data_IF_985239669979
#
_entry.id   IF_985239669979
#
_cell.length_a   1.000
_cell.length_b   1.000
_cell.length_c   1.000
_cell.angle_alpha   90.00
_cell.angle_beta   90.00
_cell.angle_gamma   90.00
#
_symmetry.space_group_name_H-M   'P 1'
#
loop_
_entity.id
_entity.type
_entity.pdbx_description
1 polymer ?
#
# COMPACT_ATOMS: atom_id res chain seq x y z
N UNK A 1 24.63 0.17 4.29
CA UNK A 1 25.91 0.53 3.42
C UNK A 1 26.47 -0.69 2.93
N UNK A 2 26.26 -2.00 3.93
CA UNK A 2 26.59 -3.04 3.58
C UNK A 2 26.32 -3.99 2.64
N UNK A 3 24.82 -3.81 2.88
CA UNK A 3 23.94 -4.39 1.84
C UNK A 3 23.91 -3.99 0.19
N UNK A 4 24.41 -2.17 0.41
CA UNK A 4 24.38 -1.93 -1.02
C UNK A 4 25.37 -2.51 -2.21
N UNK A 5 26.91 -2.38 -1.38
CA UNK A 5 28.26 -3.06 -1.72
C UNK A 5 27.82 -4.49 -2.35
N UNK A 6 26.97 -5.40 -1.69
CA UNK A 6 27.10 -6.84 -1.86
C UNK A 6 26.28 -7.50 -2.92
N UNK A 7 25.24 -6.11 -3.47
CA UNK A 7 24.51 -5.99 -4.76
C UNK A 7 25.27 -5.78 -5.77
N UNK A 8 25.98 -4.61 -5.69
CA UNK A 8 26.96 -4.35 -6.71
C UNK A 8 28.16 -5.59 -6.94
N UNK A 9 28.70 -6.56 -6.10
CA UNK A 9 29.38 -7.41 -6.27
C UNK A 9 28.96 -8.56 -6.69
N UNK A 10 27.62 -8.33 -6.47
CA UNK A 10 26.67 -9.80 -7.31
C UNK A 10 26.71 -9.50 -8.49
N UNK A 11 26.49 -8.23 -9.30
CA UNK A 11 26.06 -7.53 -10.64
C UNK A 11 27.07 -7.92 -11.38
N UNK A 12 28.15 -7.40 -11.03
CA UNK A 12 29.64 -7.88 -11.60
C UNK A 12 30.03 -9.43 -11.92
N UNK A 13 29.95 -9.67 -10.60
CA UNK A 13 29.95 -11.68 -10.50
C UNK A 13 29.21 -12.21 -11.46
N UNK A 14 27.88 -11.42 -11.36
CA UNK A 14 26.86 -12.12 -12.98
C UNK A 14 27.20 -12.16 -14.32
N UNK A 15 27.81 -10.87 -14.36
CA UNK A 15 28.30 -10.23 -15.66
C UNK A 15 29.46 -11.13 -16.00
N UNK A 16 30.88 -11.16 -15.16
CA UNK A 16 31.52 -12.16 -15.24
C UNK A 16 31.00 -14.03 -15.93
N UNK A 17 30.28 -14.38 -15.05
CA UNK A 17 29.67 -15.08 -15.04
C UNK A 17 29.05 -15.86 -16.37
N UNK A 18 28.05 -15.04 -16.65
CA UNK A 18 27.18 -15.32 -17.93
C UNK A 18 28.19 -14.73 -19.09
N UNK A 19 29.77 -14.27 -19.08
CA UNK A 19 30.01 -13.15 -20.02
C UNK A 19 29.40 -12.44 -20.42
N UNK A 20 28.80 -11.41 -20.28
CA UNK A 20 28.07 -10.36 -20.69
C UNK A 20 28.24 -8.99 -20.19
N UNK A 21 28.74 -7.97 -20.88
CA UNK A 21 29.10 -6.82 -20.66
C UNK A 21 27.83 -6.10 -20.43
N UNK A 22 27.51 -5.61 -19.54
CA UNK A 22 26.13 -4.36 -19.21
C UNK A 22 26.46 -3.43 -19.90
N UNK A 23 25.32 -3.02 -20.83
CA UNK A 23 24.92 -1.61 -21.41
C UNK A 23 23.78 -1.09 -21.06
N UNK A 24 22.55 -1.54 -20.30
CA UNK A 24 21.83 -0.72 -19.77
C UNK A 24 21.40 -0.84 -18.06
N UNK A 25 20.63 0.12 -17.61
CA UNK A 25 19.76 -0.52 -16.77
C UNK A 25 18.96 -0.30 -16.33
N UNK A 26 18.16 -0.80 -15.99
CA UNK A 26 16.17 -0.50 -15.87
C UNK A 26 16.16 -0.38 -13.87
N UNK A 27 15.66 0.45 -13.48
CA UNK A 27 15.76 1.21 -12.05
C UNK A 27 14.25 1.18 -11.73
N UNK A 28 13.79 1.51 -10.86
CA UNK A 28 12.56 1.97 -9.70
C UNK A 28 12.84 3.54 -9.91
N UNK A 29 11.69 4.02 -10.54
CA UNK A 29 11.52 5.51 -10.60
C UNK A 29 11.76 6.05 -9.31
N UNK A 30 11.82 6.10 -8.15
CA UNK A 30 11.91 6.67 -6.85
C UNK A 30 12.63 7.20 -6.63
N UNK A 31 13.19 8.21 -6.26
CA UNK A 31 14.58 9.00 -6.57
C UNK A 31 15.82 8.79 -5.60
N UNK A 32 15.35 8.27 -4.25
CA UNK A 32 15.37 8.28 -3.22
C UNK A 32 15.84 6.18 -2.80
N UNK A 33 15.72 5.73 -3.69
CA UNK A 33 16.14 4.26 -3.85
C UNK A 33 17.70 3.67 -3.96
N UNK A 34 18.12 3.32 -2.55
CA UNK A 34 19.78 2.90 -3.29
C UNK A 34 20.09 2.34 -4.64
N UNK A 35 19.17 1.50 -5.58
CA UNK A 35 19.73 1.09 -6.40
C UNK A 35 19.42 2.29 -7.93
N UNK A 36 18.60 3.38 -7.33
CA UNK A 36 18.28 4.10 -8.55
C UNK A 36 19.82 4.92 -8.44
N UNK A 37 20.08 5.38 -7.30
CA UNK A 37 21.49 6.50 -6.87
C UNK A 37 22.53 5.47 -7.66
N UNK A 38 22.61 3.92 -7.31
CA UNK A 38 23.54 3.65 -7.84
C UNK A 38 23.76 3.46 -9.01
N UNK A 39 22.52 3.33 -9.92
CA UNK A 39 22.05 3.09 -11.55
C UNK A 39 22.65 4.42 -11.84
N UNK A 40 22.03 5.61 -11.36
CA UNK A 40 23.06 7.22 -12.03
C UNK A 40 24.64 7.04 -11.85
N UNK A 41 25.10 6.66 -10.97
CA UNK A 41 26.66 6.37 -10.93
C UNK A 41 27.26 5.41 -11.45
N UNK A 42 26.51 4.54 -12.14
CA UNK A 42 27.00 3.61 -12.72
C UNK A 42 27.99 3.79 -14.45
N UNK A 43 27.07 4.60 -15.08
CA UNK A 43 27.53 5.70 -16.34
C UNK A 43 26.98 4.80 -17.19
N UNK A 44 25.96 3.85 -16.71
CA UNK A 44 25.17 2.98 -17.69
C UNK A 44 23.92 3.49 -18.58
N UNK A 45 23.36 3.90 -19.65
CA UNK A 45 22.65 4.14 -20.34
C UNK A 45 21.03 3.39 -18.85
N UNK A 46 20.27 4.37 -18.38
CA UNK A 46 19.44 3.78 -17.55
C UNK A 46 17.92 4.74 -17.83
N UNK A 47 17.08 3.20 -17.22
CA UNK A 47 15.79 3.63 -17.67
C UNK A 47 14.52 3.71 -16.53
N UNK A 48 14.11 4.89 -16.47
CA UNK A 48 12.99 4.38 -15.08
C UNK A 48 12.13 4.21 -14.97
N UNK A 49 11.42 2.79 -14.41
CA UNK A 49 10.24 2.38 -14.38
C UNK A 49 9.46 2.24 -13.08
N UNK A 50 8.15 2.95 -12.99
CA UNK A 50 7.64 3.24 -11.88
C UNK A 50 7.00 1.37 -11.60
N UNK A 51 7.21 1.69 -10.09
CA UNK A 51 6.68 0.58 -9.46
C UNK A 51 5.74 -0.61 -9.26
N UNK A 52 4.29 0.17 -9.92
CA UNK A 52 3.66 -0.71 -10.08
C UNK A 52 3.41 -1.36 -11.33
N UNK A 53 3.80 -0.30 -12.12
CA UNK A 53 3.89 -1.05 -14.01
C UNK A 53 5.32 -2.07 -14.19
N UNK A 54 6.20 -2.25 -12.93
CA UNK A 54 6.78 -3.14 -13.33
C UNK A 54 6.03 -4.39 -12.81
N UNK A 55 5.52 -4.39 -11.65
CA UNK A 55 4.48 -5.66 -11.01
C UNK A 55 3.70 -5.74 -12.52
N UNK A 56 2.89 -4.81 -13.18
CA UNK A 56 1.70 -5.54 -13.94
C UNK A 56 2.71 -5.66 -15.21
N UNK A 57 3.97 -5.23 -15.78
CA UNK A 57 4.66 -5.91 -16.57
C UNK A 57 5.32 -7.48 -16.45
N UNK A 58 5.54 -7.78 -15.56
CA UNK A 58 6.21 -9.29 -14.76
C UNK A 58 5.65 -10.08 -14.98
N UNK A 59 3.79 -9.93 -14.47
CA UNK A 59 2.71 -10.88 -14.42
C UNK A 59 2.67 -11.17 -15.76
N UNK A 60 2.48 -10.12 -16.51
CA UNK A 60 1.95 -10.49 -18.48
C UNK A 60 3.38 -11.02 -19.00
N UNK A 61 4.98 -10.44 -18.85
CA UNK A 61 6.06 -11.59 -19.28
C UNK A 61 6.02 -13.00 -18.12
N UNK A 62 5.37 -13.19 -17.59
CA UNK A 62 5.23 -14.24 -16.39
C UNK A 62 4.13 -15.13 -17.60
N UNK A 63 3.34 -14.68 -18.30
CA UNK A 63 2.25 -15.52 -18.98
C UNK A 63 2.28 -15.42 -20.77
N UNK A 64 3.21 -14.56 -21.09
CA UNK A 64 4.02 -14.18 -22.14
C UNK A 64 2.10 -13.31 -23.06
N UNK A 65 2.04 -12.87 -21.99
CA UNK A 65 0.69 -11.83 -22.72
C UNK A 65 1.49 -10.55 -23.57
N UNK A 66 0.83 -9.72 -24.60
CA UNK A 66 1.17 -8.99 -24.69
C UNK A 66 0.21 -7.83 -25.47
N UNK A 67 -1.58 -8.89 -25.05
CA UNK A 67 -2.36 -8.08 -25.26
C UNK A 67 -3.12 -7.28 -24.07
N UNK A 68 -3.91 -6.20 -24.10
CA UNK A 68 -4.88 -5.51 -23.48
C UNK A 68 -4.79 -6.03 -22.25
N UNK A 69 -4.56 -6.05 -20.95
CA UNK A 69 -5.18 -6.72 -19.70
C UNK A 69 -5.51 -5.17 -18.84
N UNK A 70 -6.58 -6.10 -17.88
CA UNK A 70 -6.92 -5.03 -16.48
C UNK A 70 -5.88 -5.81 -15.48
N UNK A 71 -4.79 -5.18 -14.98
CA UNK A 71 -3.77 -5.91 -13.81
C UNK A 71 -4.34 -4.46 -12.51
N UNK A 72 -4.58 -5.93 -11.08
CA UNK A 72 -4.36 -4.91 -10.17
C UNK A 72 -3.13 -4.84 -9.54
N UNK A 73 -2.42 -3.78 -9.05
CA UNK A 73 -0.94 -3.87 -8.42
C UNK A 73 -1.16 -3.85 -6.66
N UNK A 74 -1.47 -4.44 -5.89
CA UNK A 74 -2.15 -4.19 -4.06
C UNK A 74 -0.95 -4.67 -3.55
N UNK A 75 -0.30 -3.38 -3.36
CA UNK A 75 1.01 -3.63 -2.39
C UNK A 75 1.23 -2.90 -1.03
N UNK A 76 2.32 -2.45 -0.53
CA UNK A 76 2.83 -1.78 0.76
C UNK A 76 2.69 -0.49 0.19
N UNK A 77 3.52 -0.26 -0.57
CA UNK A 77 3.77 1.10 -1.21
C UNK A 77 5.09 0.67 -2.55
N UNK A 78 4.48 1.91 -3.02
CA UNK A 78 4.99 1.90 -4.55
C UNK A 78 5.44 3.56 -5.31
N UNK A 79 6.81 4.30 -5.79
CA UNK A 79 6.42 5.50 -5.97
C UNK A 79 5.51 5.71 -7.41
N UNK A 80 4.65 6.71 -7.22
CA UNK A 80 3.49 6.91 -8.42
C UNK A 80 4.23 7.86 -9.04
N UNK A 81 3.49 7.58 -10.90
CA UNK A 81 3.46 8.76 -11.53
C UNK A 81 3.19 10.17 -11.18
N UNK A 82 2.32 10.56 -10.35
CA UNK A 82 1.98 11.62 -9.59
C UNK A 82 2.36 12.03 -8.50
N UNK A 83 3.53 11.73 -8.20
CA UNK A 83 4.79 11.90 -7.01
C UNK A 83 4.05 11.42 -5.44
N UNK A 84 2.41 10.44 -5.68
CA UNK A 84 2.13 9.66 -4.26
C UNK A 84 2.50 8.52 -3.86
N UNK A 85 2.13 7.86 -3.11
CA UNK A 85 2.35 6.83 -2.68
C UNK A 85 1.26 5.57 -3.24
N UNK A 86 1.36 5.09 -4.30
CA UNK A 86 0.86 3.83 -4.97
C UNK A 86 0.60 2.65 -4.11
N UNK A 87 -0.08 2.02 -4.24
CA UNK A 87 -0.32 0.22 -3.73
C UNK A 87 -1.82 -0.21 -3.79
N UNK A 88 -2.58 0.57 -4.51
CA UNK A 88 -3.81 -0.13 -4.63
C UNK A 88 -4.45 0.71 -5.88
N UNK A 89 -3.64 -0.17 -6.89
CA UNK A 89 -3.87 0.59 -8.04
C UNK A 89 -4.88 -0.57 -9.08
N UNK A 90 -5.26 0.29 -10.29
CA UNK A 90 -5.49 -0.72 -11.30
C UNK A 90 -5.01 -0.36 -12.29
N UNK A 91 -4.03 -0.94 -13.14
CA UNK A 91 -3.79 -0.34 -14.87
C UNK A 91 -4.23 -1.21 -15.94
N UNK A 92 -4.06 -0.46 -16.87
CA UNK A 92 -5.22 -1.08 -17.98
C UNK A 92 -4.31 -0.97 -19.22
N UNK A 93 -3.60 -2.20 -19.84
CA UNK A 93 -3.06 -1.90 -21.01
C UNK A 93 -2.00 -2.86 -20.98
N UNK A 94 -1.05 -2.44 -21.80
CA UNK A 94 -0.26 -3.66 -22.51
C UNK A 94 1.54 -3.58 -21.83
N UNK A 95 2.13 -4.16 -21.76
CA UNK A 95 3.50 -3.96 -21.65
C UNK A 95 4.21 -3.17 -21.76
N UNK A 96 4.76 -2.32 -20.96
CA UNK A 96 5.55 -1.26 -21.66
C UNK A 96 4.39 0.29 -21.74
N UNK A 97 2.32 0.23 -21.96
CA UNK A 97 1.54 0.93 -22.10
C UNK A 97 1.01 1.22 -21.22
N UNK A 98 1.38 0.93 -19.73
CA UNK A 98 0.45 0.78 -18.66
C UNK A 98 -0.59 1.77 -18.28
N UNK A 99 -1.76 2.24 -18.10
CA UNK A 99 -2.26 3.62 -17.65
C UNK A 99 -3.54 2.89 -16.47
N UNK A 100 -3.29 3.83 -15.36
CA UNK A 100 -3.88 3.90 -13.98
C UNK A 100 -5.74 4.04 -14.66
N UNK A 101 -6.30 3.30 -14.25
CA UNK A 101 -7.74 3.24 -14.62
C UNK A 101 -8.31 3.11 -13.07
N UNK A 102 -8.02 2.65 -12.16
CA UNK A 102 -8.23 2.65 -10.73
C UNK A 102 -7.61 3.01 -10.05
N UNK A 103 -7.74 3.31 -8.75
CA UNK A 103 -7.15 3.07 -7.26
C UNK A 103 -7.88 3.11 -6.32
N UNK A 104 -7.79 2.26 -5.06
CA UNK A 104 -8.28 2.69 -3.78
C UNK A 104 -8.37 4.37 -3.80
N UNK A 105 -9.25 5.32 -2.58
CA UNK A 105 -9.35 6.31 -2.44
C UNK A 105 -8.00 6.75 -1.83
N UNK A 106 -7.64 8.01 -2.42
CA UNK A 106 -6.34 8.12 -1.46
C UNK A 106 -6.40 8.74 -0.42
N UNK A 107 -5.55 8.74 0.77
CA UNK A 107 -5.80 9.02 2.21
C UNK A 107 -4.31 9.53 2.46
N UNK A 108 -4.34 10.56 3.22
CA UNK A 108 -3.13 11.01 4.14
C UNK A 108 -2.74 10.14 5.05
N UNK A 109 -1.01 9.96 5.04
CA UNK A 109 -0.64 8.58 5.86
C UNK A 109 0.58 9.35 6.94
N UNK A 110 -0.21 9.44 8.06
CA UNK A 110 0.94 10.44 9.08
C UNK A 110 2.01 9.75 9.34
N UNK A 111 3.10 10.38 9.23
CA UNK A 111 4.61 9.44 9.54
C UNK A 111 5.66 9.09 8.56
N UNK A 112 5.11 8.63 7.59
CA UNK A 112 5.99 8.26 5.96
C UNK A 112 5.98 6.78 6.54
N UNK A 113 7.15 6.64 6.48
CA UNK A 113 7.95 5.29 6.70
C UNK A 113 7.86 4.92 7.99
N UNK A 114 7.20 5.50 9.04
CA UNK A 114 6.94 4.41 10.24
C UNK A 114 5.43 4.04 10.39
N UNK A 115 4.36 4.22 9.11
CA UNK A 115 3.22 4.22 8.95
C UNK A 115 3.46 2.23 8.79
N UNK A 116 4.09 1.53 8.15
CA UNK A 116 4.86 0.31 8.20
C UNK A 116 5.27 -0.71 9.27
N UNK A 117 5.45 0.19 10.39
CA UNK A 117 6.05 -0.09 11.66
C UNK A 117 4.83 -0.19 12.55
N UNK A 118 4.28 1.08 12.38
CA UNK A 118 2.94 1.42 13.43
C UNK A 118 1.87 1.61 12.68
N UNK A 119 0.79 0.22 12.68
CA UNK A 119 -0.35 0.23 11.97
C UNK A 119 -1.21 1.38 12.56
N UNK A 120 -1.48 1.32 13.48
CA UNK A 120 -2.37 2.38 14.44
C UNK A 120 -2.08 4.00 13.79
N UNK A 121 -1.20 4.13 12.96
CA UNK A 121 -0.98 5.48 12.25
C UNK A 121 -2.02 5.48 11.10
N UNK A 122 -2.18 4.03 10.21
CA UNK A 122 -2.75 3.70 9.04
C UNK A 122 -4.38 3.64 9.40
N UNK A 123 -4.42 3.13 10.63
CA UNK A 123 -5.88 3.48 11.53
C UNK A 123 -6.58 4.87 11.76
N UNK A 124 -5.48 5.81 12.54
CA UNK A 124 -6.19 6.82 12.65
C UNK A 124 -6.37 7.75 11.24
N UNK A 125 -5.21 7.53 10.29
CA UNK A 125 -5.60 7.88 8.57
C UNK A 125 -7.02 7.78 7.98
N UNK A 126 -6.95 6.45 8.33
CA UNK A 126 -8.42 5.87 7.45
C UNK A 126 -10.13 7.11 8.54
N UNK A 127 -9.97 6.46 9.84
CA UNK A 127 -10.62 7.61 10.96
C UNK A 127 -10.78 8.88 10.58
N UNK A 128 -10.07 9.69 10.85
CA UNK A 128 -9.66 10.97 10.62
C UNK A 128 -10.27 11.90 9.06
N UNK A 129 -9.54 10.58 7.69
CA UNK A 129 -10.33 10.95 6.33
C UNK A 129 -12.32 10.79 6.09
N UNK A 130 -12.79 10.13 7.61
CA UNK A 130 -14.14 9.76 7.41
C UNK A 130 -14.50 10.31 8.58
N UNK A 131 -13.88 11.94 9.32
CA UNK A 131 -14.42 12.72 10.03
C UNK A 131 -14.73 12.26 11.85
N UNK A 132 -14.14 10.42 11.54
CA UNK A 132 -14.16 10.08 12.54
C UNK A 132 -12.71 10.12 13.50
N UNK A 133 -13.02 9.61 15.17
CA UNK A 133 -12.52 10.03 16.02
C UNK A 133 -12.38 8.26 16.37
N UNK A 134 -10.59 7.95 16.87
CA UNK A 134 -10.51 6.14 17.35
C UNK A 134 -9.90 6.41 18.29
N UNK A 135 -10.77 6.26 19.58
CA UNK A 135 -10.08 6.79 21.17
C UNK A 135 -9.41 5.61 21.34
N UNK A 136 -9.06 4.56 20.94
CA UNK A 136 -8.43 3.36 21.71
C UNK A 136 -7.01 3.29 21.19
N UNK A 137 -6.46 4.29 20.44
CA UNK A 137 -5.19 4.44 19.74
C UNK A 137 -4.34 4.02 21.05
N UNK A 138 -3.13 3.37 20.30
CA UNK A 138 -2.29 3.20 21.69
C UNK A 138 -0.99 4.61 21.93
N UNK A 139 -1.28 5.31 21.04
CA UNK A 139 -0.30 6.51 21.19
C UNK A 139 -1.01 7.85 21.34
N UNK A 140 -0.65 9.29 21.90
CA UNK A 140 -1.23 10.31 22.08
C UNK A 140 -1.17 11.03 21.01
N UNK A 141 -2.20 11.24 20.14
CA UNK A 141 -2.51 11.48 18.74
C UNK A 141 -1.83 13.34 18.58
N UNK A 142 -2.49 13.85 19.65
CA UNK A 142 -2.52 15.15 19.73
C UNK A 142 -1.89 16.13 18.29
N UNK A 143 -0.34 16.14 18.38
CA UNK A 143 0.56 16.46 17.54
C UNK A 143 0.71 15.46 16.55
N UNK A 144 0.10 14.81 16.22
CA UNK A 144 0.11 13.52 14.70
C UNK A 144 -1.21 14.30 13.96
N UNK A 145 -1.96 14.07 14.86
CA UNK A 145 -3.28 14.93 14.15
C UNK A 145 -2.93 16.28 13.92
N UNK A 146 -2.56 17.27 14.63
CA UNK A 146 -1.83 18.83 14.46
C UNK A 146 -1.30 18.55 13.05
N UNK A 147 -0.56 17.36 13.04
CA UNK A 147 0.70 17.32 11.47
C UNK A 147 0.14 17.18 10.24
N UNK A 148 -0.81 16.14 10.57
CA UNK A 148 -2.02 15.55 9.68
C UNK A 148 -2.66 16.59 8.88
N UNK A 149 -3.73 17.39 10.01
CA UNK A 149 -4.24 18.53 9.12
C UNK A 149 -3.37 19.28 8.51
N UNK A 150 -2.32 20.13 8.75
CA UNK A 150 -1.57 20.81 8.22
C UNK A 150 -0.40 19.52 7.22
N UNK A 151 -0.94 18.80 6.80
CA UNK A 151 0.09 18.05 5.92
C UNK A 151 1.14 17.56 5.47
N UNK A 152 1.80 18.05 6.97
CA UNK A 152 3.67 17.75 7.18
C UNK A 152 3.26 16.59 7.31
N UNK A 153 4.58 15.76 6.64
CA UNK A 153 4.69 14.66 6.65
C UNK A 153 3.92 13.59 6.61
N UNK A 154 2.59 13.92 5.81
CA UNK A 154 1.35 12.96 5.65
C UNK A 154 1.27 13.00 4.25
N UNK A 155 1.97 11.83 3.62
CA UNK A 155 1.76 12.03 1.93
C UNK A 155 0.63 11.34 1.46
N UNK A 156 0.25 11.65 0.68
CA UNK A 156 -1.33 10.92 -0.32
C UNK A 156 -0.89 9.56 -0.44
N UNK A 157 -1.49 8.39 0.37
CA UNK A 157 -1.33 7.31 -0.34
C UNK A 157 -2.85 6.75 -0.92
N UNK A 158 -2.76 5.78 -1.69
CA UNK A 158 -3.68 4.61 -2.20
C UNK A 158 -3.59 3.02 -1.80
N UNK A 159 -2.52 2.79 -0.63
CA UNK A 159 -2.14 1.61 -0.71
C UNK A 159 -3.00 0.65 0.09
N UNK A 160 -3.23 -0.47 -0.83
CA UNK A 160 -3.94 -1.65 0.17
C UNK A 160 -2.90 -2.25 1.36
N UNK A 161 -1.83 -2.31 1.02
CA UNK A 161 -1.16 -3.11 2.47
C UNK A 161 -1.66 -1.45 3.21
N UNK A 162 -1.62 -0.52 3.60
CA UNK A 162 -1.89 0.40 4.13
C UNK A 162 -3.27 0.24 4.92
N UNK A 163 -4.34 0.23 4.31
CA UNK A 163 -5.19 -0.10 4.60
C UNK A 163 -5.62 -1.33 4.91
N UNK A 164 -4.95 -2.62 4.82
CA UNK A 164 -4.79 -3.83 5.47
C UNK A 164 -3.58 -3.61 7.17
N UNK A 165 -3.01 -2.56 7.04
CA UNK A 165 -2.68 -2.17 8.49
C UNK A 165 -3.39 -1.50 9.71
N UNK A 166 -4.74 -0.84 8.58
CA UNK A 166 -5.71 -0.19 9.49
C UNK A 166 -6.37 -1.29 9.77
N UNK A 167 -6.75 -2.08 9.19
CA UNK A 167 -7.99 -2.98 9.91
C UNK A 167 -7.31 -3.90 10.52
N UNK A 168 -6.53 -4.21 11.03
CA UNK A 168 -5.71 -5.19 11.72
C UNK A 168 -4.99 -4.33 13.06
N UNK A 169 -4.88 -2.96 13.01
CA UNK A 169 -4.59 -2.04 14.19
C UNK A 169 -6.19 -1.73 14.35
N UNK A 170 -7.33 -1.34 14.28
CA UNK A 170 -8.55 -1.38 14.67
C UNK A 170 -9.69 -2.42 14.88
N UNK A 171 -9.03 -4.04 14.87
CA UNK A 171 -9.39 -5.17 15.03
C UNK A 171 -8.58 -5.69 16.72
N UNK A 172 -7.58 -4.71 16.75
CA UNK A 172 -6.52 -5.18 17.71
C UNK A 172 -5.63 -5.98 17.95
N UNK A 173 -5.61 -6.24 16.46
CA UNK A 173 -4.98 -7.88 16.17
C UNK A 173 -3.04 -7.53 16.44
N UNK A 174 -3.04 -6.40 15.67
CA UNK A 174 -1.51 -5.92 15.76
C UNK A 174 -1.09 -4.36 15.47
N UNK A 175 -1.10 -3.64 16.72
CA UNK A 175 -0.68 -2.18 16.76
C UNK A 175 0.65 -1.60 16.41
N UNK A 176 1.86 -2.87 16.57
CA UNK A 176 3.22 -2.54 15.95
C UNK A 176 3.98 -3.73 15.25
N UNK A 177 4.46 -2.78 14.23
CA UNK A 177 4.90 -4.07 13.33
C UNK A 177 6.75 -4.45 13.91
N UNK A 178 6.76 -5.47 13.50
CA UNK A 178 8.79 -5.98 13.91
C UNK A 178 9.23 -6.34 12.39
N UNK A 179 8.00 -6.88 11.43
CA UNK A 179 8.49 -6.76 9.82
C UNK A 179 7.50 -6.03 8.70
N UNK A 180 8.11 -5.71 7.74
CA UNK A 180 6.80 -5.39 6.45
C UNK A 180 5.80 -6.86 6.33
N UNK A 181 4.55 -6.09 6.04
CA UNK A 181 3.54 -7.35 6.00
C UNK A 181 3.28 -7.74 7.47
N UNK A 182 3.94 -7.33 8.47
CA UNK A 182 3.28 -8.15 9.91
C UNK A 182 1.58 -8.44 9.91
N UNK A 183 0.94 -7.13 10.14
CA UNK A 183 -0.40 -6.79 10.32
C UNK A 183 -0.83 -7.88 9.70
N UNK A 184 -0.90 -7.24 7.63
CA UNK A 184 -1.71 -7.74 7.18
C UNK A 184 -1.67 -9.48 7.21
N UNK A 185 -0.68 -10.34 7.13
CA UNK A 185 -0.37 -11.28 7.89
C UNK A 185 -1.01 -11.76 8.41
N UNK A 186 -1.31 -10.94 9.84
CA UNK A 186 -2.28 -11.71 10.98
C UNK A 186 -3.01 -11.67 10.78
N UNK A 187 -3.74 -10.45 10.43
CA UNK A 187 -5.51 -10.04 9.96
C UNK A 187 -5.44 -11.62 9.28
N UNK A 188 -4.80 -11.87 7.70
CA UNK A 188 -5.27 -12.91 7.31
C UNK A 188 -5.27 -14.64 8.09
N UNK A 189 -4.43 -14.17 8.52
CA UNK A 189 -4.43 -15.81 9.82
C UNK A 189 -5.77 -15.65 10.59
N UNK A 190 -5.83 -14.39 10.87
CA UNK A 190 -7.37 -14.50 11.88
C UNK A 190 -8.67 -14.58 11.53
N UNK A 191 -8.51 -13.98 10.19
CA UNK A 191 -10.05 -14.25 9.37
C UNK A 191 -9.87 -15.70 9.11
N UNK A 192 -11.77 -16.23 9.11
CA UNK A 192 -12.57 -16.98 9.07
C UNK A 192 -12.70 -17.67 7.34
N UNK A 193 -13.83 -18.49 8.04
CA UNK A 193 -14.12 -18.79 6.67
C UNK A 193 -15.65 -18.09 5.95
N UNK A 194 -15.60 -17.30 4.65
CA UNK A 194 -16.10 -16.28 4.39
C UNK A 194 -17.71 -16.68 4.18
N UNK A 195 -18.83 -16.95 5.17
CA UNK A 195 -19.76 -17.28 5.27
C UNK A 195 -21.24 -16.19 4.57
N UNK A 196 -21.12 -15.42 4.38
CA UNK A 196 -21.98 -13.98 3.77
C UNK A 196 -21.18 -13.46 2.43
N UNK A 197 -21.89 -12.55 1.94
CA UNK A 197 -21.45 -11.97 0.68
C UNK A 197 -20.36 -11.04 0.95
N UNK A 198 -19.25 -11.32 0.33
CA UNK A 198 -18.35 -10.20 1.06
C UNK A 198 -18.72 -8.73 0.54
N UNK A 199 -17.73 -7.81 0.91
CA UNK A 199 -18.41 -6.28 1.44
C UNK A 199 -18.51 -6.03 -0.20
N UNK A 200 -19.73 -4.79 -0.18
CA UNK A 200 -19.41 -4.04 -1.92
C UNK A 200 -18.35 -2.96 -1.66
N UNK A 201 -17.79 -2.57 -3.42
CA UNK A 201 -16.62 -1.71 -3.05
C UNK A 201 -17.08 -0.92 -4.10
N UNK A 202 -17.57 -0.01 -3.35
CA UNK A 202 -17.94 1.09 -4.50
C UNK A 202 -17.16 1.81 -5.29
N UNK A 203 -17.14 1.86 -6.47
CA UNK A 203 -16.60 2.67 -7.84
C UNK A 203 -17.52 3.54 -7.89
N UNK A 204 -16.38 4.86 -7.77
CA UNK A 204 -16.87 6.15 -8.25
C UNK A 204 -15.77 6.48 -9.39
N UNK A 205 -16.47 6.90 -10.58
CA UNK A 205 -16.33 7.49 -11.61
C UNK A 205 -16.54 8.99 -11.80
N UNK A 206 -14.77 9.47 -11.08
CA UNK A 206 -14.75 11.23 -12.19
C UNK A 206 -14.72 11.19 -13.40
N UNK A 207 -13.90 12.60 -13.60
CA UNK A 207 -12.84 12.81 -14.64
C UNK A 207 -11.75 12.53 -14.31
N UNK A 208 -11.42 11.23 -14.26
CA UNK A 208 -9.78 10.22 -13.82
C UNK A 208 -10.27 8.90 -13.43
N UNK A 209 -9.11 8.28 -13.04
CA UNK A 209 -9.36 6.79 -12.70
C UNK A 209 -10.49 7.08 -11.79
N UNK A 210 -11.20 5.15 -12.10
CA UNK A 210 -12.63 5.29 -11.24
C UNK A 210 -11.51 4.68 -9.80
N UNK A 211 -12.42 5.31 -8.77
CA UNK A 211 -11.74 5.39 -6.58
C UNK A 211 -12.51 4.66 -6.23
N UNK A 212 -11.86 3.28 -5.61
CA UNK A 212 -12.39 2.53 -4.71
C UNK A 212 -12.76 3.16 -3.38
N UNK A 213 -13.67 3.27 -3.12
CA UNK A 213 -13.66 4.07 -1.40
C UNK A 213 -14.37 2.88 -0.64
N UNK A 214 -13.43 1.99 -0.10
CA UNK A 214 -13.16 1.14 1.15
C UNK A 214 -13.67 1.30 2.62
N UNK A 215 -13.59 2.24 2.78
CA UNK A 215 -13.02 3.06 4.03
C UNK A 215 -14.38 3.51 4.02
N UNK A 216 -15.44 3.99 3.68
CA UNK A 216 -16.74 4.32 3.93
C UNK A 216 -17.51 3.39 4.28
N UNK A 217 -17.47 1.96 3.27
CA UNK A 217 -18.38 0.75 3.34
C UNK A 217 -17.71 0.62 4.99
N UNK A 218 -16.54 0.29 5.61
CA UNK A 218 -16.44 -0.54 6.48
C UNK A 218 -16.96 0.09 8.38
N UNK A 219 -16.49 1.90 8.15
CA UNK A 219 -17.29 2.37 8.76
C UNK A 219 -19.63 2.51 9.48
N UNK A 220 -19.64 2.08 8.29
CA UNK A 220 -20.94 2.01 7.89
C UNK A 220 -21.91 0.80 8.19
N UNK A 221 -20.96 -0.40 8.22
CA UNK A 221 -21.20 -1.36 8.42
C UNK A 221 -21.11 -1.63 9.89
N UNK A 222 -20.01 -0.97 10.31
CA UNK A 222 -19.85 -0.64 12.45
C UNK A 222 -20.87 0.04 12.85
N UNK A 223 -21.40 1.02 12.04
CA UNK A 223 -23.03 1.22 12.34
C UNK A 223 -24.35 0.49 12.91
N UNK A 224 -24.54 -0.32 11.37
CA UNK A 224 -25.39 -1.28 11.97
C UNK A 224 -24.95 -2.91 12.90
N UNK A 225 -23.92 -2.50 13.33
CA UNK A 225 -23.75 -3.60 14.41
C UNK A 225 -23.91 -3.56 15.59
N UNK A 226 -23.96 -1.85 16.06
CA UNK A 226 -24.02 -1.02 17.42
C UNK A 226 -25.86 -1.10 17.66
N UNK A 227 -26.78 -2.21 16.71
CA UNK A 227 -27.84 -2.74 17.57
C UNK A 227 -27.95 -3.58 18.17
N UNK A 228 -26.77 -4.40 18.35
CA UNK A 228 -26.63 -5.59 18.91
C UNK A 228 -25.78 -5.52 20.66
N UNK A 229 -26.66 -4.25 21.47
CA UNK A 229 -26.20 -3.95 22.68
C UNK A 229 -26.74 -5.44 23.59
N UNK A 230 -26.53 -6.42 23.98
CA UNK A 230 -26.56 -7.11 24.65
C UNK A 230 -27.71 -6.29 26.03
N UNK A 231 -29.15 -6.63 26.13
CA UNK A 231 -29.67 -7.03 27.36
C UNK A 231 -28.98 -7.15 28.97
N UNK A 232 -28.85 -6.87 29.71
CA UNK A 232 -28.06 -7.61 30.99
C UNK A 232 -29.21 -7.94 31.71
N UNK A 233 -29.75 -8.73 31.55
CA UNK A 233 -31.07 -9.72 31.61
C UNK A 233 -31.32 -11.14 32.53
N UNK A 234 -30.46 -11.31 33.31
CA UNK A 234 -31.11 -12.59 34.38
C UNK A 234 -30.05 -11.80 35.71
N UNK A 235 -31.32 -11.41 36.57
CA UNK A 235 -30.94 -11.34 38.10
C UNK A 235 -31.42 -12.37 38.73
N UNK A 236 -31.06 -12.72 39.97
CA UNK A 236 -31.43 -14.48 40.32
C UNK A 236 -32.51 -14.50 41.39
N UNK A 237 -33.76 -15.15 41.08
CA UNK A 237 -34.97 -15.24 41.73
C UNK A 237 -35.78 -16.73 41.37
#
# INVERSE_FOLDING_TARGET
>A
LERGLRVIETIADLGRLYGVTLEQCVCDAHPDYSASRWAERSGLNMHKVFHHHAHASALAAEHNICEPMLIFTWDGTGYGEDGTIWGGEGLFGAPGHWQRVSSFRPFRLPGGERAGREPWRSALALCWEQGEEWHECPAETGLIKQAWQKQINSPLSSSAGRMFDAAAALTGIVQYADFEGHAPMWLEAASGEITESGIDLPLTRNLGPAVVDAAKQAFNHQRTEQLFSCQPGIGPG
#
